data_IF_553172920355
#
_entry.id   IF_553172920355
#
_cell.length_a   1.000
_cell.length_b   1.000
_cell.length_c   1.000
_cell.angle_alpha   90.00
_cell.angle_beta   90.00
_cell.angle_gamma   90.00
#
_symmetry.space_group_name_H-M   'P 1'
#
loop_
_entity.id
_entity.type
_entity.pdbx_description
1 polymer ?
#
# COMPACT_ATOMS: atom_id res chain seq x y z
N UNK A 1 46.71 -21.16 -42.60
CA UNK A 1 46.50 -19.87 -41.93
C UNK A 1 45.02 -19.95 -40.91
N UNK A 2 45.04 -19.01 -40.55
CA UNK A 2 44.55 -18.68 -38.81
C UNK A 2 43.06 -18.46 -39.76
N UNK A 3 42.03 -18.47 -38.95
CA UNK A 3 40.92 -17.61 -38.48
C UNK A 3 40.08 -18.01 -36.78
N UNK A 4 40.64 -18.02 -35.86
CA UNK A 4 39.65 -17.92 -34.30
C UNK A 4 38.41 -16.78 -34.93
N UNK A 5 37.57 -17.56 -34.03
CA UNK A 5 36.36 -16.72 -32.88
C UNK A 5 35.76 -17.22 -31.85
N UNK A 6 35.55 -17.43 -30.85
CA UNK A 6 35.17 -18.23 -29.58
C UNK A 6 33.62 -17.38 -29.63
N UNK A 7 32.72 -18.07 -28.31
CA UNK A 7 32.09 -17.43 -27.44
C UNK A 7 30.85 -17.62 -28.18
N UNK A 8 29.60 -18.26 -27.53
CA UNK A 8 29.85 -18.65 -26.17
C UNK A 8 28.26 -19.03 -25.55
N UNK A 9 28.23 -20.11 -24.53
CA UNK A 9 26.97 -20.27 -23.94
C UNK A 9 26.75 -19.43 -23.32
N UNK A 10 25.38 -17.63 -23.29
CA UNK A 10 25.21 -16.72 -22.66
C UNK A 10 23.84 -16.95 -23.21
N UNK A 11 22.95 -17.13 -22.19
CA UNK A 11 21.51 -16.19 -21.25
C UNK A 11 20.81 -17.21 -20.79
N UNK A 12 21.59 -17.72 -19.51
CA UNK A 12 20.64 -18.10 -18.49
C UNK A 12 20.86 -16.53 -17.50
N UNK A 13 19.69 -15.88 -17.86
CA UNK A 13 19.71 -14.37 -17.12
C UNK A 13 18.16 -14.33 -17.28
N UNK A 14 17.59 -15.54 -17.10
CA UNK A 14 15.89 -14.62 -16.82
C UNK A 14 16.33 -14.03 -15.23
N UNK A 15 16.98 -12.88 -15.25
CA UNK A 15 17.22 -12.20 -13.85
C UNK A 15 16.04 -12.27 -13.32
N UNK A 16 15.60 -12.75 -11.88
CA UNK A 16 14.90 -11.72 -11.10
C UNK A 16 14.33 -10.42 -11.44
N UNK A 17 12.83 -11.29 -11.66
CA UNK A 17 11.58 -10.07 -11.66
C UNK A 17 11.74 -9.66 -10.26
N UNK A 18 13.06 -8.30 -9.78
CA UNK A 18 13.01 -7.56 -9.05
C UNK A 18 11.66 -7.47 -8.03
N UNK A 19 12.13 -8.64 -6.83
CA UNK A 19 10.81 -8.16 -5.50
C UNK A 19 11.03 -6.40 -5.29
N UNK A 20 10.90 -5.56 -6.17
CA UNK A 20 10.67 -4.25 -6.64
C UNK A 20 9.88 -4.03 -5.24
N UNK A 21 10.07 -4.43 -4.39
CA UNK A 21 8.64 -4.00 -2.95
C UNK A 21 8.56 -2.75 -3.26
N UNK A 22 7.67 -2.06 -4.16
CA UNK A 22 7.83 -0.53 -3.94
C UNK A 22 7.81 0.11 -2.35
N UNK A 23 8.93 1.18 -2.13
CA UNK A 23 8.88 1.69 -1.24
C UNK A 23 7.63 2.00 -0.29
N UNK A 24 7.51 0.97 -0.01
CA UNK A 24 6.15 1.04 1.43
C UNK A 24 6.44 2.21 2.23
N UNK A 25 5.23 2.93 2.38
CA UNK A 25 5.25 4.25 3.02
C UNK A 25 5.97 3.23 4.50
N UNK A 26 7.50 4.03 4.86
CA UNK A 26 7.41 3.55 6.27
C UNK A 26 6.45 4.78 6.90
N UNK A 27 5.81 3.21 8.11
CA UNK A 27 4.96 4.12 8.97
C UNK A 27 5.77 4.13 10.72
N UNK A 28 5.11 4.69 11.32
CA UNK A 28 5.76 4.81 12.85
C UNK A 28 5.80 3.29 13.58
N UNK A 29 6.87 3.00 13.79
CA UNK A 29 6.59 2.08 15.04
C UNK A 29 6.20 2.08 16.29
N UNK A 30 5.27 1.42 16.90
CA UNK A 30 5.11 1.36 18.46
C UNK A 30 5.79 0.52 19.40
N UNK A 31 5.69 0.57 21.03
CA UNK A 31 6.47 0.32 21.88
C UNK A 31 4.96 -1.45 21.87
N UNK A 32 3.98 -1.26 21.35
CA UNK A 32 3.26 -2.38 21.79
C UNK A 32 2.21 -2.72 20.66
N UNK A 33 1.69 -3.59 20.65
CA UNK A 33 0.55 -4.05 20.18
C UNK A 33 -0.63 -3.08 20.57
N UNK A 34 -1.19 -2.70 21.77
CA UNK A 34 -2.21 -1.89 21.43
C UNK A 34 -2.29 -0.42 21.13
N UNK A 35 -0.66 -0.09 21.29
CA UNK A 35 -0.47 1.31 20.76
C UNK A 35 -0.49 1.30 19.30
N UNK A 36 -0.13 -0.20 18.42
CA UNK A 36 -0.32 -0.07 17.25
C UNK A 36 -2.15 -0.25 16.36
N UNK A 37 -2.58 -0.92 17.70
CA UNK A 37 -4.11 -1.27 17.20
C UNK A 37 -4.57 0.43 17.64
N UNK A 38 -4.69 1.20 18.12
CA UNK A 38 -5.27 2.79 18.86
C UNK A 38 -4.70 3.41 17.42
N UNK A 39 -3.46 3.42 16.88
CA UNK A 39 -3.02 3.77 15.47
C UNK A 39 -4.01 3.61 14.50
N UNK A 40 -4.00 1.92 14.16
CA UNK A 40 -4.89 1.77 13.17
C UNK A 40 -5.93 2.01 13.02
N UNK A 41 -6.91 1.66 14.35
CA UNK A 41 -7.86 2.56 14.67
C UNK A 41 -8.58 4.19 14.53
N UNK A 42 -7.41 4.83 14.51
CA UNK A 42 -7.50 6.28 13.99
C UNK A 42 -7.34 6.34 12.97
N UNK A 43 -6.03 6.12 12.08
CA UNK A 43 -6.36 5.70 10.18
C UNK A 43 -7.45 5.21 10.04
N UNK A 44 -8.02 4.35 10.96
CA UNK A 44 -9.29 3.77 9.76
C UNK A 44 -10.51 5.01 10.08
N UNK A 45 -10.28 5.46 10.99
CA UNK A 45 -11.47 6.52 11.43
C UNK A 45 -11.81 7.92 10.46
N UNK A 46 -10.06 7.99 10.04
CA UNK A 46 -10.15 8.83 8.99
C UNK A 46 -10.37 8.47 8.39
N UNK A 47 -10.65 7.12 7.57
CA UNK A 47 -10.45 6.78 6.72
C UNK A 47 -12.61 7.19 5.69
N UNK A 48 -12.77 6.73 7.20
CA UNK A 48 -14.53 6.68 7.29
C UNK A 48 -14.59 8.35 7.10
N UNK A 49 -14.02 9.14 7.53
CA UNK A 49 -14.45 10.53 7.91
C UNK A 49 -13.97 11.24 6.28
N UNK A 50 -13.11 10.50 5.64
CA UNK A 50 -12.75 11.20 4.09
C UNK A 50 -13.93 10.89 3.47
N UNK A 51 -14.35 9.46 3.53
CA UNK A 51 -15.63 8.71 2.62
C UNK A 51 -16.82 9.33 3.08
N UNK A 52 -17.08 9.92 4.35
CA UNK A 52 -18.35 10.68 4.46
C UNK A 52 -18.42 12.30 3.87
N UNK A 53 -16.86 12.79 3.84
CA UNK A 53 -16.96 14.22 3.10
C UNK A 53 -16.88 14.07 1.66
N UNK A 54 -16.47 12.96 0.86
CA UNK A 54 -16.64 12.64 -0.56
C UNK A 54 -18.12 11.98 -0.62
N UNK A 55 -18.57 12.00 -0.09
CA UNK A 55 -20.38 12.00 0.14
C UNK A 55 -20.89 13.12 -0.12
N UNK A 56 -20.33 13.73 0.32
CA UNK A 56 -21.10 14.94 0.58
C UNK A 56 -20.44 16.14 -0.43
N UNK A 57 -19.06 15.95 -1.01
CA UNK A 57 -18.32 16.79 -1.70
C UNK A 57 -19.64 17.83 -2.95
N UNK A 58 -19.64 19.20 -2.94
CA UNK A 58 -20.04 19.38 -3.92
C UNK A 58 -19.59 19.72 -5.21
N UNK A 59 -18.12 19.82 -5.40
CA UNK A 59 -17.59 20.15 -6.42
C UNK A 59 -16.64 18.85 -7.45
N UNK A 60 -16.31 19.08 -8.29
CA UNK A 60 -15.70 17.95 -8.91
C UNK A 60 -13.94 17.83 -8.60
N UNK A 61 -13.45 19.27 -8.63
CA UNK A 61 -12.34 19.82 -7.54
C UNK A 61 -12.11 18.70 -6.55
N UNK A 62 -13.15 18.99 -5.28
CA UNK A 62 -13.43 18.21 -4.22
C UNK A 62 -13.30 16.69 -4.19
N UNK A 63 -14.14 16.35 -4.82
CA UNK A 63 -14.17 14.91 -4.99
C UNK A 63 -13.15 14.14 -5.70
N UNK A 64 -12.24 14.90 -6.61
CA UNK A 64 -11.00 14.43 -7.14
C UNK A 64 -10.10 14.70 -5.93
N UNK A 65 -10.09 15.11 -5.13
CA UNK A 65 -9.10 15.50 -3.90
C UNK A 65 -8.72 15.08 -2.75
N UNK A 66 -9.98 14.05 -2.94
CA UNK A 66 -10.42 13.42 -1.55
C UNK A 66 -11.04 11.76 -2.24
N UNK A 67 -11.16 11.58 -3.35
CA UNK A 67 -10.93 10.77 -4.01
C UNK A 67 -9.46 9.62 -4.72
N UNK A 68 -8.75 10.63 -5.39
CA UNK A 68 -7.52 10.50 -6.00
C UNK A 68 -6.49 10.90 -4.99
N UNK A 69 -6.85 11.29 -4.09
CA UNK A 69 -5.31 11.74 -3.49
C UNK A 69 -5.52 11.80 -1.53
N UNK A 70 -6.62 12.56 -0.93
CA UNK A 70 -6.37 12.12 0.73
C UNK A 70 -7.06 10.54 0.23
N UNK A 71 -7.87 9.85 0.30
CA UNK A 71 -8.25 8.88 0.87
C UNK A 71 -7.17 7.71 0.41
N UNK A 72 -6.57 7.60 -0.97
CA UNK A 72 -5.71 6.46 -0.85
C UNK A 72 -4.12 6.91 -0.19
N UNK A 73 -4.05 8.41 0.29
CA UNK A 73 -2.62 8.46 1.43
C UNK A 73 -3.42 7.91 1.92
N UNK A 74 -4.51 8.05 3.12
CA UNK A 74 -4.91 7.70 4.12
C UNK A 74 -4.81 6.42 4.40
N UNK A 75 -5.19 5.11 2.99
CA UNK A 75 -4.82 3.59 3.24
C UNK A 75 -3.18 3.76 2.89
N UNK A 76 -2.25 4.55 3.09
CA UNK A 76 -0.94 4.59 2.81
C UNK A 76 -0.52 4.40 4.09
N UNK A 77 -0.91 5.50 5.09
CA UNK A 77 -0.62 5.05 6.28
C UNK A 77 -1.11 4.06 7.07
N UNK A 78 -2.37 4.19 6.77
CA UNK A 78 -3.02 2.33 7.47
C UNK A 78 -1.61 1.53 7.53
N UNK A 79 -1.22 1.38 6.02
CA UNK A 79 -0.38 -0.14 4.97
C UNK A 79 1.04 0.86 5.77
N UNK A 80 1.59 1.27 6.14
CA UNK A 80 2.79 1.90 6.49
C UNK A 80 2.84 1.17 8.08
N UNK A 81 1.70 1.56 9.33
CA UNK A 81 1.23 1.18 10.60
C UNK A 81 1.13 -0.49 10.24
N UNK A 82 0.65 -1.00 9.51
CA UNK A 82 0.73 -2.32 9.57
C UNK A 82 2.16 -3.05 9.28
N UNK A 83 2.73 -3.02 8.38
CA UNK A 83 3.99 -3.04 8.11
C UNK A 83 4.81 -2.67 9.36
N UNK A 84 4.82 -1.81 9.81
CA UNK A 84 6.31 -1.12 10.60
C UNK A 84 5.95 -2.07 12.09
N UNK A 85 5.12 -2.73 12.15
CA UNK A 85 4.42 -2.87 13.20
C UNK A 85 4.06 -4.55 13.47
N UNK A 86 4.64 -5.12 12.39
CA UNK A 86 4.41 -6.70 12.21
C UNK A 86 4.93 -7.72 13.25
N UNK A 87 6.05 -6.90 13.93
CA UNK A 87 6.73 -7.61 15.32
C UNK A 87 6.38 -7.74 16.32
N UNK A 88 5.12 -7.16 16.44
CA UNK A 88 4.08 -6.93 17.72
C UNK A 88 3.02 -7.94 17.11
N UNK A 89 2.75 -8.74 16.45
CA UNK A 89 1.72 -9.63 16.32
C UNK A 89 2.46 -11.20 16.47
N UNK A 90 0.89 -11.89 17.26
CA UNK A 90 1.54 -13.09 17.32
C UNK A 90 0.89 -14.21 16.06
N UNK A 91 1.64 -15.23 16.07
CA UNK A 91 1.45 -15.61 14.42
C UNK A 91 -0.29 -15.85 14.68
N UNK A 92 -1.37 -16.25 14.90
CA UNK A 92 -2.47 -15.82 14.73
C UNK A 92 -2.68 -14.68 14.41
N UNK A 93 -2.58 -13.81 14.83
CA UNK A 93 -3.36 -12.36 14.20
C UNK A 93 -2.86 -11.76 13.01
N UNK A 94 -1.02 -12.64 12.67
CA UNK A 94 -1.31 -12.42 11.71
C UNK A 94 -1.69 -12.61 10.41
N UNK A 95 -2.71 -13.59 10.20
CA UNK A 95 -3.33 -14.02 9.32
C UNK A 95 -4.65 -12.87 9.05
N UNK A 96 -5.15 -12.36 10.16
CA UNK A 96 -6.04 -11.44 9.99
C UNK A 96 -5.77 -10.44 10.00
N UNK A 97 -4.41 -9.41 10.11
CA UNK A 97 -3.59 -8.47 9.64
C UNK A 97 -3.15 -8.82 7.99
N UNK A 98 -2.96 -9.66 7.61
CA UNK A 98 -2.80 -9.88 6.10
C UNK A 98 -4.32 -9.79 5.18
N UNK A 99 -5.07 -10.41 5.73
CA UNK A 99 -6.45 -10.13 5.26
C UNK A 99 -7.20 -8.56 5.64
N UNK A 100 -6.41 -8.11 6.53
CA UNK A 100 -6.99 -6.69 6.59
C UNK A 100 -6.09 -5.64 5.71
N UNK A 101 -4.76 -6.03 6.03
CA UNK A 101 -3.67 -5.34 4.19
C UNK A 101 -4.11 -5.99 3.19
N UNK A 102 -4.32 -6.99 2.62
CA UNK A 102 -4.97 -6.93 1.10
C UNK A 102 -6.29 -6.26 0.89
N UNK A 103 -7.21 -6.02 1.98
CA UNK A 103 -7.80 -5.22 1.72
C UNK A 103 -8.04 -3.25 1.55
N UNK A 104 -7.37 -3.27 2.43
CA UNK A 104 -7.03 -1.74 2.37
C UNK A 104 -5.83 -1.54 1.11
N UNK A 105 -5.53 -2.60 0.74
CA UNK A 105 -4.72 -2.10 -0.63
C UNK A 105 -5.89 -2.59 -1.76
N UNK A 106 -6.77 -3.38 -1.60
CA UNK A 106 -7.66 -3.32 -2.64
C UNK A 106 -8.38 -2.00 -2.73
N UNK A 107 -8.88 -1.56 -1.46
CA UNK A 107 -9.23 -0.50 -1.30
C UNK A 107 -8.86 0.84 -2.17
N UNK A 108 -7.26 1.40 -1.41
CA UNK A 108 -6.46 1.82 -2.07
C UNK A 108 -6.63 2.23 -3.46
N UNK A 109 -6.41 0.76 -4.18
CA UNK A 109 -6.27 0.87 -5.88
C UNK A 109 -7.74 0.92 -6.61
N UNK A 110 -8.86 0.78 -5.46
CA UNK A 110 -10.00 1.11 -5.89
C UNK A 110 -10.47 2.91 -6.40
N UNK A 111 -10.07 3.27 -5.23
CA UNK A 111 -9.98 4.77 -5.36
C UNK A 111 -8.86 5.72 -6.02
N UNK A 112 -7.63 5.15 -5.74
CA UNK A 112 -6.69 5.82 -7.26
C UNK A 112 -7.07 5.31 -8.37
N UNK A 113 -7.47 3.91 -8.70
CA UNK A 113 -8.13 3.56 -10.41
C UNK A 113 -9.17 4.10 -10.56
N UNK A 114 -10.33 4.52 -10.12
CA UNK A 114 -11.41 5.16 -10.60
C UNK A 114 -11.35 5.89 -11.85
N UNK A 115 -12.20 6.19 -12.60
CA UNK A 115 -12.56 7.22 -13.66
C UNK A 115 -12.41 8.50 -13.21
N UNK A 116 -12.72 9.11 -11.93
CA UNK A 116 -12.55 10.36 -11.84
C UNK A 116 -10.97 11.40 -11.61
N UNK A 117 -10.05 9.81 -11.33
CA UNK A 117 -8.43 9.83 -10.79
C UNK A 117 -7.94 9.52 -12.39
N UNK A 118 -8.52 9.27 -13.13
CA UNK A 118 -7.86 9.16 -14.66
C UNK A 118 -8.10 10.73 -16.06
N UNK A 119 -9.12 11.03 -15.31
CA UNK A 119 -9.28 12.43 -16.12
C UNK A 119 -8.97 13.61 -15.94
#
# INVERSE_FOLDING_TARGET
MKMKTKCGVLLAALLLAGCSRAPQAEGPKYASAAEAAQALNAENAAIDRLIGQLAKADSDAERKKLSCVQIPQQYDRMLGVLEANQQLMTEADRKVQDAFRQLALQQKVRFAGNLLCRS
#
